data_IF_219592317920
#
_entry.id   IF_219592317920
#
_cell.length_a   1.000
_cell.length_b   1.000
_cell.length_c   1.000
_cell.angle_alpha   90.00
_cell.angle_beta   90.00
_cell.angle_gamma   90.00
#
_symmetry.space_group_name_H-M   'P 1'
#
loop_
_entity.id
_entity.type
_entity.pdbx_description
1 polymer ?
#
# COMPACT_ATOMS: atom_id res chain seq x y z
N UNK A 1 49.54 20.28 36.50
CA UNK A 1 49.75 19.30 35.70
C UNK A 1 48.56 18.58 35.10
N UNK A 2 47.49 18.83 35.44
CA UNK A 2 46.07 18.02 34.74
C UNK A 2 45.12 18.70 34.45
N UNK A 3 45.27 19.36 34.11
CA UNK A 3 44.75 20.54 32.85
C UNK A 3 44.62 20.15 30.98
N UNK A 4 46.18 20.18 30.36
CA UNK A 4 46.06 19.73 29.71
C UNK A 4 46.31 18.46 28.97
N UNK A 5 45.79 17.57 29.86
CA UNK A 5 45.71 15.96 29.11
C UNK A 5 44.23 15.76 28.91
N UNK A 6 42.97 16.53 29.21
CA UNK A 6 41.84 16.54 29.08
C UNK A 6 41.56 17.28 27.49
N UNK A 7 42.04 18.49 27.21
CA UNK A 7 41.97 18.99 26.08
C UNK A 7 42.77 18.13 24.55
N UNK A 8 43.47 17.78 24.95
CA UNK A 8 43.96 16.63 23.63
C UNK A 8 42.97 15.69 23.43
N UNK A 9 42.87 14.49 24.32
CA UNK A 9 41.33 13.37 24.16
C UNK A 9 40.32 14.34 23.39
N UNK A 10 40.11 15.61 24.13
CA UNK A 10 38.42 15.50 23.48
C UNK A 10 38.79 15.85 21.83
N UNK A 11 39.48 16.57 21.78
CA UNK A 11 40.38 16.98 20.13
C UNK A 11 40.26 15.75 18.99
N UNK A 12 41.27 14.29 19.64
CA UNK A 12 41.24 13.53 19.30
C UNK A 12 39.79 12.93 18.76
N UNK A 13 38.57 12.78 19.68
CA UNK A 13 37.04 12.67 19.57
C UNK A 13 36.75 13.37 18.53
N UNK A 14 36.73 14.78 18.52
CA UNK A 14 36.17 15.59 17.83
C UNK A 14 36.62 15.38 15.63
N UNK A 15 38.04 14.72 16.13
CA UNK A 15 38.37 14.01 14.37
C UNK A 15 38.33 13.20 14.29
N UNK A 16 37.68 11.96 14.87
CA UNK A 16 36.58 10.95 14.73
C UNK A 16 35.70 10.61 14.42
N UNK A 17 34.76 11.82 15.14
CA UNK A 17 33.39 11.89 14.89
C UNK A 17 33.19 13.00 13.69
N UNK A 18 33.95 13.43 13.42
CA UNK A 18 34.23 14.99 12.01
C UNK A 18 34.26 13.19 10.79
N UNK A 19 35.33 12.58 10.50
CA UNK A 19 35.13 11.38 9.47
C UNK A 19 34.13 10.52 9.74
N UNK A 20 33.20 10.69 10.73
CA UNK A 20 32.15 9.65 10.79
C UNK A 20 30.79 10.26 10.12
N UNK A 21 30.54 11.26 10.44
CA UNK A 21 29.97 12.34 9.41
C UNK A 21 29.90 12.61 7.91
N UNK A 22 31.24 12.56 7.63
CA UNK A 22 30.99 12.17 6.06
C UNK A 22 30.92 11.26 5.18
N UNK A 23 31.12 9.67 6.11
CA UNK A 23 30.70 8.83 5.50
C UNK A 23 29.31 8.72 5.95
N UNK A 24 28.38 9.16 6.61
CA UNK A 24 27.24 9.01 6.99
C UNK A 24 26.10 9.52 5.93
N UNK A 25 26.53 10.95 5.92
CA UNK A 25 26.21 11.81 4.00
C UNK A 25 26.01 11.03 2.98
N UNK A 26 27.07 10.74 2.76
CA UNK A 26 26.48 10.03 1.38
C UNK A 26 26.33 9.00 1.46
N UNK A 27 25.99 7.96 2.30
CA UNK A 27 25.26 6.90 2.46
C UNK A 27 23.41 7.41 2.87
N UNK A 28 23.14 8.78 3.15
CA UNK A 28 21.89 9.56 3.96
C UNK A 28 21.10 10.31 2.72
N UNK A 29 21.77 10.43 1.55
CA UNK A 29 21.42 11.56 0.67
C UNK A 29 20.54 9.98 -0.35
N UNK A 30 21.47 9.14 -0.55
CA UNK A 30 20.83 8.16 -1.59
C UNK A 30 19.61 7.27 -0.97
N UNK A 31 19.41 7.32 0.58
CA UNK A 31 18.91 6.49 0.81
C UNK A 31 17.10 7.12 1.68
N UNK A 32 17.21 8.15 1.44
CA UNK A 32 15.79 9.06 1.98
C UNK A 32 15.36 9.70 0.39
N UNK A 33 15.83 9.49 -0.54
CA UNK A 33 14.97 10.30 -1.73
C UNK A 33 14.63 8.80 -2.70
N UNK A 34 15.15 8.12 -2.81
CA UNK A 34 14.74 6.95 -3.85
C UNK A 34 14.82 5.49 -2.58
N UNK A 35 13.59 5.17 -2.00
CA UNK A 35 13.50 3.76 -1.78
C UNK A 35 13.77 2.52 -3.22
N UNK A 36 14.79 3.26 -3.56
CA UNK A 36 15.46 2.79 -4.83
C UNK A 36 16.88 2.35 -5.69
N UNK A 37 17.25 3.21 -4.22
CA UNK A 37 18.79 2.98 -4.69
C UNK A 37 19.28 1.75 -3.31
N UNK A 38 19.43 0.77 -4.19
CA UNK A 38 20.28 -0.66 -3.86
C UNK A 38 21.31 -0.24 -3.93
N UNK A 39 22.31 -0.64 -3.39
CA UNK A 39 24.11 -0.73 -3.44
C UNK A 39 23.83 -1.44 -5.08
N UNK A 40 24.42 -0.98 -5.55
CA UNK A 40 24.86 -1.94 -7.03
C UNK A 40 25.56 -3.19 -6.39
N UNK A 41 25.50 -4.02 -6.55
CA UNK A 41 26.50 -5.74 -5.83
C UNK A 41 27.46 -4.80 -6.87
N UNK A 42 28.75 -5.01 -6.56
CA UNK A 42 29.92 -5.19 -7.15
C UNK A 42 30.10 -6.78 -7.52
N UNK A 43 29.27 -6.88 -8.59
CA UNK A 43 29.94 -8.42 -8.97
C UNK A 43 30.87 -8.09 -10.15
N UNK A 44 31.98 -9.23 -9.18
CA UNK A 44 32.81 -9.42 -10.29
C UNK A 44 32.54 -10.71 -11.11
N UNK A 45 33.32 -10.40 -12.34
CA UNK A 45 32.44 -11.42 -13.20
C UNK A 45 32.03 -12.59 -13.21
N UNK A 46 31.01 -13.34 -12.89
CA UNK A 46 30.71 -14.69 -12.92
C UNK A 46 31.23 -15.28 -13.94
N UNK A 47 31.76 -15.90 -14.25
CA UNK A 47 32.22 -17.08 -15.82
C UNK A 47 30.68 -17.64 -15.46
N UNK A 48 30.13 -17.50 -16.26
CA UNK A 48 28.91 -17.84 -16.78
C UNK A 48 29.17 -19.97 -17.00
N UNK A 49 28.79 -20.63 -16.08
CA UNK A 49 28.17 -22.26 -16.46
C UNK A 49 27.04 -21.98 -16.89
N UNK A 50 26.83 -21.25 -16.61
CA UNK A 50 24.80 -20.86 -17.49
C UNK A 50 24.72 -21.02 -19.02
N UNK A 51 24.18 -22.27 -20.04
CA UNK A 51 24.13 -22.17 -21.36
C UNK A 51 23.28 -21.12 -22.02
N UNK A 52 22.45 -19.74 -21.31
CA UNK A 52 21.95 -18.57 -22.55
C UNK A 52 22.22 -17.24 -21.22
N UNK A 53 23.12 -16.61 -21.95
CA UNK A 53 23.41 -15.29 -21.31
C UNK A 53 21.91 -14.56 -20.64
N UNK A 54 20.72 -14.69 -20.88
CA UNK A 54 19.75 -14.51 -20.24
C UNK A 54 19.03 -15.31 -19.45
N UNK A 55 19.38 -16.63 -19.16
CA UNK A 55 19.10 -17.22 -17.89
C UNK A 55 19.51 -16.81 -16.22
N UNK A 56 18.10 -16.20 -15.30
CA UNK A 56 18.54 -15.90 -14.19
C UNK A 56 19.34 -16.89 -13.27
N UNK A 57 20.13 -16.34 -12.36
CA UNK A 57 21.52 -17.27 -11.91
C UNK A 57 21.35 -16.76 -10.28
N UNK A 58 20.49 -15.89 -10.30
CA UNK A 58 19.94 -15.57 -8.83
C UNK A 58 18.81 -14.33 -8.44
N UNK A 59 17.97 -13.90 -7.61
CA UNK A 59 17.63 -13.28 -7.34
C UNK A 59 17.82 -12.31 -5.66
N UNK A 60 17.95 -11.66 -5.83
CA UNK A 60 18.38 -10.46 -4.64
C UNK A 60 16.91 -9.88 -4.19
N UNK A 61 16.57 -9.80 -2.65
CA UNK A 61 15.62 -8.73 -2.17
C UNK A 61 15.94 -7.21 -2.34
N UNK A 62 15.50 -6.39 -2.22
CA UNK A 62 15.83 -5.36 -2.02
C UNK A 62 15.07 -4.66 -0.50
N UNK A 63 15.63 -3.11 -0.27
CA UNK A 63 14.86 -2.60 0.77
C UNK A 63 13.70 -2.26 0.33
N UNK A 64 12.99 -1.52 -0.74
CA UNK A 64 11.43 -2.37 -1.42
C UNK A 64 11.24 -3.21 -1.31
N UNK A 65 9.92 -4.44 -0.41
CA UNK A 65 9.71 -5.59 -1.46
C UNK A 65 9.17 -5.92 -2.89
N UNK A 66 8.55 -4.71 -2.83
CA UNK A 66 8.34 -5.06 -4.33
C UNK A 66 8.91 -5.08 -5.75
N UNK A 67 10.88 -4.94 -5.14
CA UNK A 67 11.49 -4.40 -6.08
C UNK A 67 12.46 -5.74 -5.44
N UNK A 68 12.75 -6.08 -6.61
CA UNK A 68 14.17 -7.39 -6.79
C UNK A 68 14.91 -7.59 -7.75
N UNK A 69 16.09 -7.45 -7.36
CA UNK A 69 17.30 -7.34 -8.56
C UNK A 69 17.52 -9.34 -8.86
N UNK A 70 17.02 -9.36 -10.28
CA UNK A 70 17.01 -10.05 -10.86
C UNK A 70 19.14 -10.13 -11.56
N UNK A 71 19.73 -11.32 -11.43
CA UNK A 71 21.29 -11.60 -12.02
C UNK A 71 21.05 -12.29 -13.48
N UNK A 72 21.37 -12.36 -14.16
CA UNK A 72 21.82 -13.05 -15.42
C UNK A 72 23.37 -13.71 -15.35
N UNK A 73 23.28 -14.58 -16.30
CA UNK A 73 24.50 -15.21 -16.40
C UNK A 73 25.60 -14.62 -17.10
N UNK A 74 25.09 -13.91 -18.01
CA UNK A 74 26.14 -12.78 -18.61
C UNK A 74 26.47 -11.40 -17.57
N UNK A 75 26.69 -11.49 -16.36
CA UNK A 75 26.69 -10.50 -15.68
C UNK A 75 25.53 -9.46 -15.40
N UNK A 76 25.06 -9.26 -16.44
CA UNK A 76 24.14 -7.98 -16.53
C UNK A 76 23.03 -8.24 -15.22
N UNK A 77 22.02 -7.37 -14.72
CA UNK A 77 21.18 -7.40 -13.82
C UNK A 77 19.95 -6.25 -14.13
N UNK A 78 18.64 -6.70 -13.82
CA UNK A 78 17.53 -5.73 -13.92
C UNK A 78 16.71 -5.46 -12.52
N UNK A 79 15.84 -4.78 -12.98
CA UNK A 79 15.14 -4.44 -11.65
C UNK A 79 13.73 -5.10 -11.89
N UNK A 80 12.98 -6.21 -11.06
CA UNK A 80 11.88 -7.09 -11.60
C UNK A 80 10.64 -6.15 -10.23
N UNK A 81 9.97 -5.52 -11.34
CA UNK A 81 8.72 -5.26 -10.21
C UNK A 81 7.75 -5.83 -9.79
N UNK A 82 7.54 -6.46 -8.48
CA UNK A 82 6.46 -7.58 -8.50
C UNK A 82 4.99 -6.93 -8.33
N UNK A 83 3.79 -7.69 -8.31
CA UNK A 83 2.70 -7.51 -8.31
C UNK A 83 2.51 -5.96 -6.99
N UNK A 84 1.78 -5.37 -7.58
CA UNK A 84 1.67 -4.07 -6.10
C UNK A 84 2.31 -2.58 -6.02
N UNK A 85 3.59 -3.25 -6.88
CA UNK A 85 4.38 -1.73 -7.35
C UNK A 85 3.94 -0.83 -7.42
N UNK A 86 3.59 0.32 -6.74
CA UNK A 86 3.90 1.78 -7.17
C UNK A 86 4.78 2.41 -7.35
N UNK A 87 4.75 3.01 -8.32
CA UNK A 87 6.31 4.22 -8.34
C UNK A 87 5.43 5.47 -7.76
N UNK A 88 6.71 6.66 -7.39
CA UNK A 88 6.31 7.68 -6.53
C UNK A 88 5.28 8.45 -7.72
N UNK A 89 5.47 8.76 -9.43
CA UNK A 89 4.54 9.12 -9.94
C UNK A 89 2.90 8.88 -10.36
N UNK A 90 3.18 7.30 -9.50
CA UNK A 90 1.88 6.67 -10.01
C UNK A 90 1.12 6.80 -8.75
N UNK A 91 1.62 7.13 -7.55
CA UNK A 91 0.77 7.39 -6.55
C UNK A 91 0.31 9.34 -6.46
N UNK A 92 1.55 10.08 -6.72
CA UNK A 92 1.45 11.54 -6.50
C UNK A 92 0.97 12.22 -7.67
N UNK A 93 1.01 11.57 -9.05
CA UNK A 93 0.62 12.08 -10.26
C UNK A 93 -0.64 11.56 -10.81
N UNK A 94 -0.75 10.73 -10.93
CA UNK A 94 -2.31 9.87 -11.41
C UNK A 94 -3.23 9.45 -10.67
N UNK A 95 -4.21 10.25 -11.07
CA UNK A 95 -5.73 10.50 -10.82
C UNK A 95 -5.25 11.59 -9.61
N UNK A 96 -4.58 12.48 -10.00
CA UNK A 96 -4.39 13.94 -8.57
C UNK A 96 -5.29 14.96 -9.17
N UNK A 97 -6.42 14.66 -8.34
CA UNK A 97 -8.06 15.81 -8.45
C UNK A 97 -7.95 16.52 -6.72
N UNK A 98 -7.98 17.94 -6.48
CA UNK A 98 -7.95 18.46 -5.07
C UNK A 98 -9.36 18.92 -5.36
N UNK A 99 -10.55 18.36 -5.98
CA UNK A 99 -11.68 18.95 -6.33
C UNK A 99 -12.80 18.16 -5.71
N UNK A 100 -12.31 16.57 -5.45
CA UNK A 100 -13.02 15.33 -5.44
C UNK A 100 -12.92 14.89 -4.71
N UNK A 101 -13.60 14.29 -3.92
CA UNK A 101 -13.41 12.90 -2.43
C UNK A 101 -13.03 11.79 -3.59
N UNK A 102 -13.49 11.12 -4.28
CA UNK A 102 -13.05 10.04 -5.31
C UNK A 102 -12.54 10.49 -6.20
N UNK A 103 -11.13 10.39 -6.84
CA UNK A 103 -10.50 11.38 -8.00
C UNK A 103 -10.61 9.91 -9.13
N UNK A 104 -10.50 8.70 -8.50
CA UNK A 104 -10.04 7.11 -9.47
C UNK A 104 -11.11 6.78 -10.73
N UNK A 105 -12.31 7.59 -10.41
CA UNK A 105 -13.37 7.18 -11.26
C UNK A 105 -13.61 5.18 -11.54
N UNK A 106 -13.05 4.44 -10.87
CA UNK A 106 -12.98 3.16 -10.83
C UNK A 106 -14.15 2.39 -10.31
N UNK A 107 -14.31 1.28 -11.36
CA UNK A 107 -15.57 0.50 -10.88
C UNK A 107 -14.86 -0.25 -9.73
N UNK A 108 -15.96 -0.25 -8.41
CA UNK A 108 -15.50 -1.82 -7.35
C UNK A 108 -15.09 -3.00 -7.87
N UNK A 109 -16.17 -3.90 -9.14
CA UNK A 109 -15.60 -4.74 -10.03
C UNK A 109 -14.58 -5.09 -10.22
N UNK A 110 -13.96 -4.14 -11.09
CA UNK A 110 -12.29 -4.49 -11.72
C UNK A 110 -11.87 -4.31 -10.90
N UNK A 111 -11.69 -4.30 -9.51
CA UNK A 111 -10.67 -4.08 -8.61
C UNK A 111 -10.42 -5.57 -8.29
N UNK A 112 -8.62 -5.93 -8.35
CA UNK A 112 -8.37 -6.57 -8.08
C UNK A 112 -8.50 -7.73 -6.47
N UNK A 113 -8.35 -8.93 -6.53
CA UNK A 113 -9.15 -9.49 -5.45
C UNK A 113 -8.74 -9.14 -4.00
N UNK A 114 -6.75 -8.77 -4.31
CA UNK A 114 -6.08 -8.12 -3.21
C UNK A 114 -5.06 -7.47 -3.42
N UNK A 115 -4.58 -6.40 -2.38
CA UNK A 115 -3.34 -5.96 -2.28
C UNK A 115 -3.01 -6.17 -1.06
N UNK A 116 -1.03 -6.25 -0.98
CA UNK A 116 -0.22 -6.32 0.01
C UNK A 116 -0.02 -4.39 -0.03
N UNK A 117 -0.05 -3.98 0.84
CA UNK A 117 0.61 -2.59 1.32
C UNK A 117 1.30 -2.67 2.49
N UNK A 118 2.74 -1.89 2.40
CA UNK A 118 3.41 -2.34 3.57
C UNK A 118 3.38 -0.40 4.01
N UNK A 119 3.13 -0.67 5.52
CA UNK A 119 2.57 0.26 6.20
C UNK A 119 3.79 0.75 7.24
N UNK A 120 5.05 0.38 7.24
CA UNK A 120 6.25 0.64 7.46
C UNK A 120 6.94 -0.46 8.44
N UNK A 121 8.50 -0.14 8.76
CA UNK A 121 9.19 -0.97 9.75
C UNK A 121 9.64 -0.37 10.89
N UNK A 122 9.28 0.98 11.14
CA UNK A 122 9.68 1.88 12.23
C UNK A 122 8.33 2.39 13.00
N UNK A 123 8.60 2.54 13.99
CA UNK A 123 7.59 4.12 14.81
C UNK A 123 7.22 5.63 13.72
N UNK A 124 8.60 5.82 13.75
CA UNK A 124 8.58 6.84 12.56
C UNK A 124 8.02 6.95 11.62
N UNK A 125 7.54 5.88 10.98
CA UNK A 125 6.68 5.65 9.47
C UNK A 125 5.12 6.38 9.84
N UNK A 126 4.36 5.68 11.18
CA UNK A 126 3.26 6.02 11.04
C UNK A 126 3.26 6.47 12.61
N UNK A 127 2.06 7.46 12.79
CA UNK A 127 1.41 8.36 13.79
C UNK A 127 -0.11 8.27 13.68
N UNK A 128 -0.41 7.79 15.19
CA UNK A 128 -2.02 7.44 15.38
C UNK A 128 -2.32 8.88 15.26
N UNK A 129 -3.66 9.15 14.43
CA UNK A 129 -3.94 10.86 13.79
C UNK A 129 -4.60 11.32 14.94
N UNK A 130 -4.35 10.72 16.00
CA UNK A 130 -5.07 11.73 17.24
C UNK A 130 -4.47 10.99 18.59
N UNK A 131 -3.94 11.57 19.45
CA UNK A 131 -2.98 11.32 20.56
C UNK A 131 -3.97 11.45 22.11
N UNK A 132 -5.55 11.37 22.15
CA UNK A 132 -6.50 11.35 23.23
C UNK A 132 -6.99 10.27 23.54
N UNK A 133 -8.00 10.33 24.14
CA UNK A 133 -9.49 9.10 23.63
C UNK A 133 -9.62 8.48 22.24
N UNK A 134 -8.86 7.51 21.73
CA UNK A 134 -8.85 7.32 20.37
C UNK A 134 -9.68 6.09 20.63
N UNK A 135 -10.60 5.77 21.57
CA UNK A 135 -11.89 4.70 20.96
C UNK A 135 -13.18 5.55 20.26
N UNK A 136 -13.27 5.05 19.26
CA UNK A 136 -14.51 5.64 18.49
C UNK A 136 -15.30 5.26 18.40
N UNK A 137 -16.87 6.18 18.74
CA UNK A 137 -17.59 6.01 18.78
C UNK A 137 -18.90 5.76 18.05
N UNK A 138 -18.39 6.09 16.52
CA UNK A 138 -19.23 6.47 15.75
C UNK A 138 -18.19 5.43 14.46
N UNK A 139 -19.02 3.95 14.38
CA UNK A 139 -18.16 2.98 13.61
C UNK A 139 -18.52 3.37 12.28
N UNK A 140 -17.26 2.42 11.06
CA UNK A 140 -17.59 2.27 9.75
C UNK A 140 -18.70 1.70 9.67
N UNK A 141 -19.38 1.90 8.39
CA UNK A 141 -20.67 0.81 7.97
C UNK A 141 -21.76 1.44 8.03
N UNK A 142 -23.02 1.00 7.94
CA UNK A 142 -24.72 1.09 7.56
C UNK A 142 -24.86 2.34 9.30
N UNK A 143 -25.35 3.32 8.54
CA UNK A 143 -25.26 4.15 10.03
C UNK A 143 -26.53 4.99 9.65
N UNK A 144 -28.15 4.44 10.34
CA UNK A 144 -29.28 5.34 9.75
C UNK A 144 -29.44 5.75 8.23
N UNK A 145 -29.60 4.55 7.19
CA UNK A 145 -30.02 4.51 5.93
C UNK A 145 -28.54 5.55 4.95
N UNK A 146 -27.51 5.68 5.71
CA UNK A 146 -26.86 5.84 5.00
C UNK A 146 -24.94 5.23 5.16
N UNK A 147 -24.05 5.38 4.50
CA UNK A 147 -22.81 4.88 5.02
C UNK A 147 -22.06 6.04 5.53
N UNK A 148 -21.30 5.27 6.82
CA UNK A 148 -20.53 5.89 7.47
C UNK A 148 -19.14 5.52 6.59
N UNK A 149 -18.08 6.29 6.01
CA UNK A 149 -16.99 5.98 5.25
C UNK A 149 -15.66 5.52 6.59
N UNK A 150 -15.80 6.40 7.31
CA UNK A 150 -14.83 6.22 8.57
C UNK A 150 -15.69 5.72 9.96
N UNK A 151 -14.35 6.09 11.14
CA UNK A 151 -14.95 6.41 12.12
C UNK A 151 -14.50 7.63 12.82
N UNK A 152 -15.28 8.08 14.00
CA UNK A 152 -15.89 9.16 14.54
C UNK A 152 -15.14 8.91 15.64
N UNK A 153 -13.72 9.90 16.36
CA UNK A 153 -12.93 9.74 17.11
C UNK A 153 -13.37 11.23 18.16
N UNK A 154 -13.82 10.87 19.28
CA UNK A 154 -14.10 11.87 20.26
C UNK A 154 -12.96 12.72 20.46
N UNK A 155 -12.95 14.28 20.37
CA UNK A 155 -12.02 14.77 20.85
C UNK A 155 -12.57 16.55 21.65
N UNK A 156 -11.76 17.27 21.73
CA UNK A 156 -11.95 18.59 21.78
C UNK A 156 -11.81 19.75 20.96
N UNK A 157 -12.36 20.33 21.08
CA UNK A 157 -12.04 21.70 19.50
C UNK A 157 -10.51 21.83 20.21
N UNK A 158 -10.20 22.02 19.09
CA UNK A 158 -8.49 22.51 19.57
C UNK A 158 -7.23 21.81 19.48
N UNK A 159 -7.54 20.63 19.83
CA UNK A 159 -6.81 19.32 19.93
C UNK A 159 -5.96 18.86 18.68
N UNK A 160 -4.87 18.59 18.61
CA UNK A 160 -3.99 18.78 17.16
C UNK A 160 -4.24 17.36 16.67
N UNK A 161 -4.09 17.39 15.72
CA UNK A 161 -4.43 16.30 14.61
C UNK A 161 -3.32 16.20 13.49
N UNK A 162 -2.94 14.93 13.45
CA UNK A 162 -1.33 14.14 13.14
C UNK A 162 -2.09 13.89 11.52
N UNK A 163 -0.82 13.67 10.86
CA UNK A 163 -0.74 13.11 9.94
C UNK A 163 -0.30 11.46 10.01
N UNK A 164 -1.06 10.38 9.48
CA UNK A 164 -1.23 9.34 10.02
C UNK A 164 0.59 8.38 9.45
N UNK A 165 0.84 8.79 8.37
CA UNK A 165 2.01 8.88 7.11
C UNK A 165 2.39 9.56 6.54
N UNK A 166 3.44 9.61 6.43
CA UNK A 166 4.40 10.04 5.28
C UNK A 166 3.06 10.45 4.18
N UNK A 167 3.28 11.77 2.90
CA UNK A 167 2.77 12.00 2.22
C UNK A 167 2.64 13.32 2.04
N UNK A 168 1.50 13.22 0.77
CA UNK A 168 1.19 14.60 0.16
C UNK A 168 0.00 14.83 0.37
N UNK A 169 -0.10 16.07 0.28
CA UNK A 169 -1.56 16.57 0.79
C UNK A 169 -2.28 16.99 -0.63
N UNK A 170 -3.49 16.01 -0.69
CA UNK A 170 -4.45 16.12 -1.90
C UNK A 170 -5.29 17.09 -1.77
N UNK A 171 -6.05 17.46 -0.81
CA UNK A 171 -7.14 18.33 -0.59
C UNK A 171 -6.95 18.75 1.07
N UNK A 172 -6.49 20.29 1.03
CA UNK A 172 -6.74 21.07 2.40
C UNK A 172 -7.80 22.42 1.88
N UNK A 173 -9.06 21.89 2.36
CA UNK A 173 -10.75 22.89 2.11
C UNK A 173 -11.83 22.23 3.28
N UNK A 174 -12.48 23.29 2.39
CA UNK A 174 -13.92 23.87 3.45
C UNK A 174 -14.75 22.11 2.15
N UNK A 175 -15.19 21.37 2.70
CA UNK A 175 -15.83 20.56 1.84
C UNK A 175 -17.20 19.60 2.07
N UNK A 176 -18.44 19.75 2.05
CA UNK A 176 -19.83 19.64 2.07
C UNK A 176 -19.55 18.95 3.24
N UNK A 177 -20.37 17.91 3.22
CA UNK A 177 -20.84 16.99 4.85
C UNK A 177 -19.40 17.38 6.09
N UNK A 178 -18.01 17.26 5.35
CA UNK A 178 -17.20 17.12 5.54
C UNK A 178 -16.57 18.18 6.86
N UNK A 179 -17.11 19.19 5.94
CA UNK A 179 -16.14 20.76 6.73
C UNK A 179 -15.37 20.73 6.33
N UNK A 180 -14.38 21.46 6.96
CA UNK A 180 -12.97 21.62 6.97
C UNK A 180 -12.46 20.26 7.09
N UNK A 181 -11.64 19.97 5.92
CA UNK A 181 -11.26 18.19 5.96
C UNK A 181 -9.23 18.84 5.53
N UNK A 182 -8.80 17.65 5.29
CA UNK A 182 -7.39 17.62 5.09
C UNK A 182 -7.50 15.66 4.38
N UNK A 183 -7.32 15.99 3.05
CA UNK A 183 -6.85 14.63 2.75
C UNK A 183 -5.32 14.44 2.13
N UNK A 184 -4.75 13.40 3.12
CA UNK A 184 -3.27 12.80 2.51
C UNK A 184 -3.50 11.66 1.37
N UNK A 185 -2.35 11.80 0.45
CA UNK A 185 -2.04 10.74 0.25
C UNK A 185 -0.95 10.22 0.49
N UNK A 186 -1.11 8.77 0.85
CA UNK A 186 0.75 8.48 1.63
C UNK A 186 1.65 7.85 0.57
N UNK A 187 2.43 7.34 0.90
CA UNK A 187 3.22 6.71 0.07
C UNK A 187 3.51 5.36 -0.46
N UNK A 188 2.66 4.66 0.76
CA UNK A 188 1.79 3.75 0.49
C UNK A 188 0.48 3.32 -0.17
N UNK A 189 0.41 4.22 -0.87
CA UNK A 189 -0.94 4.66 -1.87
C UNK A 189 -2.43 5.05 -1.24
N UNK A 190 -2.04 4.21 0.15
CA UNK A 190 -3.27 4.87 0.98
C UNK A 190 -3.68 6.22 1.12
N UNK A 191 -4.95 6.67 0.43
CA UNK A 191 -5.67 8.52 1.50
C UNK A 191 -6.03 8.11 3.24
N UNK A 192 -5.73 9.22 3.38
CA UNK A 192 -6.39 9.25 4.43
C UNK A 192 -6.99 11.02 4.49
N UNK A 193 -8.62 10.98 5.66
CA UNK A 193 -9.76 11.98 5.38
C UNK A 193 -9.14 11.75 7.11
N UNK A 194 -9.29 13.71 7.05
CA UNK A 194 -9.01 14.16 8.43
C UNK A 194 -10.53 15.64 8.43
N UNK A 195 -11.85 14.83 8.83
CA UNK A 195 -12.54 16.07 8.55
C UNK A 195 -13.18 16.64 10.26
N UNK A 196 -14.10 17.54 9.93
CA UNK A 196 -14.60 18.30 10.79
C UNK A 196 -13.74 19.59 11.73
N UNK A 197 -12.37 19.55 10.82
CA UNK A 197 -11.37 20.25 11.71
C UNK A 197 -12.07 21.87 11.84
N UNK A 198 -11.92 22.81 13.13
CA UNK A 198 -11.64 23.69 13.10
C UNK A 198 -11.19 24.96 12.41
N UNK A 199 -9.68 24.13 12.45
CA UNK A 199 -8.55 24.60 11.55
C UNK A 199 -7.45 23.68 10.69
N UNK A 200 -7.65 24.55 9.67
CA UNK A 200 -6.38 23.02 8.45
C UNK A 200 -5.49 23.89 8.92
N UNK A 201 -3.92 23.56 9.04
CA UNK A 201 -2.57 23.63 9.31
C UNK A 201 -1.80 23.52 7.95
N UNK A 202 -2.22 23.13 7.42
CA UNK A 202 -1.42 22.79 5.61
C UNK A 202 -2.33 23.01 4.78
N UNK A 203 -1.56 23.35 3.12
CA UNK A 203 -2.46 23.71 2.05
C UNK A 203 -2.35 22.36 1.27
N UNK A 204 -2.69 22.64 -0.05
CA UNK A 204 -2.52 21.49 -0.99
C UNK A 204 -1.50 21.69 -1.66
N UNK A 205 -0.47 20.74 -1.74
CA UNK A 205 0.24 20.30 -2.39
C UNK A 205 1.97 20.27 -1.11
N UNK A 206 1.57 20.42 -0.04
CA UNK A 206 2.21 20.30 1.22
C UNK A 206 2.88 18.99 1.36
N UNK A 207 3.63 18.76 1.34
CA UNK A 207 4.54 17.62 1.82
C UNK A 207 4.52 16.91 3.36
N UNK A 208 3.87 16.65 3.98
CA UNK A 208 4.28 15.70 5.25
C UNK A 208 4.81 14.80 5.88
N UNK A 209 5.64 14.59 6.90
CA UNK A 209 6.08 13.51 7.59
C UNK A 209 4.63 12.99 8.17
N UNK A 210 4.79 11.74 8.62
CA UNK A 210 4.01 10.74 10.07
C UNK A 210 4.66 11.78 10.98
N UNK A 211 3.49 11.94 11.38
CA UNK A 211 3.44 12.73 13.10
C UNK A 211 3.30 14.38 13.00
N UNK A 212 3.45 14.80 11.80
CA UNK A 212 3.64 16.30 11.37
C UNK A 212 1.88 16.77 11.82
N UNK A 213 1.48 17.82 12.24
CA UNK A 213 0.04 18.23 12.57
C UNK A 213 0.09 19.02 11.58
N UNK A 214 -1.01 18.65 10.93
CA UNK A 214 -2.18 19.24 9.67
C UNK A 214 -3.18 19.63 9.90
N UNK A 215 -3.74 19.85 11.19
CA UNK A 215 -5.38 20.36 11.43
C UNK A 215 -5.35 20.62 12.95
N UNK A 216 -6.46 21.02 13.27
CA UNK A 216 -7.25 21.44 14.93
C UNK A 216 -8.55 20.41 14.61
N UNK A 217 -8.46 19.62 15.89
CA UNK A 217 -10.45 19.27 15.69
C UNK A 217 -11.12 20.07 16.02
N UNK A 218 -12.69 19.88 15.40
CA UNK A 218 -13.59 20.75 15.69
C UNK A 218 -15.28 20.05 15.18
N UNK A 219 -15.44 20.68 14.97
CA UNK A 219 -17.24 20.16 14.66
C UNK A 219 -17.65 20.92 13.35
N UNK A 220 -16.60 21.43 12.17
CA UNK A 220 -17.56 21.80 11.35
C UNK A 220 -18.06 21.06 10.24
N UNK A 221 -18.45 21.12 9.16
CA UNK A 221 -19.85 20.72 8.46
C UNK A 221 -20.96 19.99 9.08
N UNK A 222 -21.48 19.16 8.75
CA UNK A 222 -22.35 17.90 9.08
C UNK A 222 -21.89 17.21 10.76
N UNK A 223 -21.26 17.96 11.39
CA UNK A 223 -21.40 17.01 12.84
C UNK A 223 -22.23 17.67 13.77
N UNK A 224 -22.49 16.67 14.52
CA UNK A 224 -23.59 17.06 16.02
C UNK A 224 -22.50 17.51 17.47
N UNK A 225 -21.09 17.28 17.32
CA UNK A 225 -20.45 17.96 18.40
C UNK A 225 -18.83 17.36 18.04
N UNK A 226 -18.25 18.32 18.78
CA UNK A 226 -16.27 17.89 18.64
C UNK A 226 -16.09 16.65 18.41
N UNK A 227 -15.49 15.76 17.10
CA UNK A 227 -15.11 14.58 16.83
C UNK A 227 -13.74 15.11 15.62
N UNK A 228 -13.18 14.44 15.36
CA UNK A 228 -12.33 13.68 14.35
C UNK A 228 -13.55 12.75 13.78
N UNK A 229 -13.49 12.70 12.36
CA UNK A 229 -13.46 11.94 11.25
C UNK A 229 -12.94 11.44 10.50
N UNK A 230 -12.25 10.27 10.44
CA UNK A 230 -11.31 9.85 10.12
C UNK A 230 -11.48 8.72 8.85
N UNK A 231 -11.22 8.41 7.89
CA UNK A 231 -10.99 7.76 7.09
C UNK A 231 -9.83 7.12 6.32
N UNK A 232 -10.25 5.80 6.01
CA UNK A 232 -8.85 5.07 5.34
C UNK A 232 -9.66 4.83 3.95
N UNK A 233 -8.73 5.14 2.66
CA UNK A 233 -9.11 4.39 1.21
C UNK A 233 -7.90 4.28 0.53
N UNK A 234 -8.44 3.49 -0.44
CA UNK A 234 -7.30 3.18 -1.33
C UNK A 234 -8.12 3.30 -2.30
N UNK A 235 -7.13 3.61 -3.44
CA UNK A 235 -7.88 3.92 -4.64
C UNK A 235 -8.93 4.41 -5.16
N UNK A 236 -9.68 4.98 -4.09
CA UNK A 236 -10.61 5.90 -3.50
C UNK A 236 -11.78 5.61 -3.13
N UNK A 237 -12.00 4.20 -2.72
CA UNK A 237 -12.66 3.05 -2.18
C UNK A 237 -12.65 3.35 -0.48
N UNK A 238 -13.58 3.83 0.21
CA UNK A 238 -13.05 3.32 1.58
C UNK A 238 -13.47 1.96 2.40
N UNK A 239 -12.19 1.65 3.44
CA UNK A 239 -12.34 0.66 4.44
C UNK A 239 -12.19 1.51 5.53
N UNK A 240 -12.63 -0.09 6.62
CA UNK A 240 -12.71 0.21 8.19
C UNK A 240 -11.20 0.57 8.24
N UNK A 241 -11.42 1.95 8.82
CA UNK A 241 -9.59 2.33 9.32
C UNK A 241 -9.00 0.91 10.49
N UNK A 242 -10.31 0.45 11.33
CA UNK A 242 -9.75 -0.57 12.48
C UNK A 242 -9.02 -1.50 11.85
N UNK A 243 -9.14 -1.65 10.13
CA UNK A 243 -8.00 -2.85 9.74
C UNK A 243 -6.44 -2.56 10.03
N UNK A 244 -6.09 -1.20 10.45
CA UNK A 244 -4.65 -0.61 9.57
C UNK A 244 -4.33 -0.67 11.36
N UNK A 245 -5.82 0.22 12.10
CA UNK A 245 -4.78 0.74 13.83
C UNK A 245 -5.71 -0.10 14.34
N UNK A 246 -5.18 -0.44 15.53
CA UNK A 246 -5.33 -0.43 17.22
C UNK A 246 -6.27 0.52 17.47
N UNK A 247 -7.61 0.89 17.73
CA UNK A 247 -7.56 2.02 18.36
C UNK A 247 -7.94 1.99 19.84
N UNK A 248 -7.25 0.57 20.23
CA UNK A 248 -7.40 0.45 21.85
C UNK A 248 -5.86 1.17 22.22
N UNK A 249 -4.95 0.56 21.46
CA UNK A 249 -3.77 1.07 21.96
C UNK A 249 -2.76 2.31 20.90
N UNK A 250 -3.57 2.81 20.15
CA UNK A 250 -3.04 3.56 18.60
C UNK A 250 -1.95 3.21 17.60
N UNK A 251 -1.67 1.95 17.76
CA UNK A 251 -0.81 1.30 16.68
C UNK A 251 -1.26 0.40 15.30
N UNK A 252 -0.20 0.65 14.89
CA UNK A 252 -0.39 -0.45 13.77
C UNK A 252 -0.92 -2.19 14.29
N UNK A 253 -1.79 -2.67 13.40
CA UNK A 253 -1.94 -4.12 13.46
C UNK A 253 -1.07 -4.71 12.58
N UNK A 254 -0.52 -4.62 12.10
CA UNK A 254 0.66 -5.01 10.43
C UNK A 254 1.01 -3.97 10.23
N UNK A 255 2.69 -4.64 9.79
CA UNK A 255 3.34 -3.92 8.91
C UNK A 255 3.08 -4.56 7.47
N UNK A 256 2.60 -5.36 7.44
CA UNK A 256 2.22 -5.96 5.48
C UNK A 256 0.85 -6.00 6.12
N UNK A 257 0.12 -4.88 5.32
CA UNK A 257 -1.47 -4.94 5.23
C UNK A 257 -1.95 -5.83 3.86
N UNK A 258 -2.60 -6.81 3.99
CA UNK A 258 -3.13 -7.36 2.50
C UNK A 258 -4.72 -7.12 2.89
N UNK A 259 -5.03 -5.98 2.16
CA UNK A 259 -6.32 -5.02 1.55
C UNK A 259 -6.81 -5.73 0.50
N UNK A 260 -8.28 -6.79 0.90
CA UNK A 260 -8.92 -7.77 0.62
C UNK A 260 -10.28 -6.74 -0.25
N UNK A 261 -10.68 -7.00 -1.44
CA UNK A 261 -11.43 -6.23 -2.31
C UNK A 261 -12.96 -6.21 -1.30
N UNK A 262 -12.92 -7.26 -0.42
CA UNK A 262 -14.62 -7.40 0.34
C UNK A 262 -14.61 -6.40 1.81
N UNK A 263 -13.20 -5.66 2.51
CA UNK A 263 -13.34 -5.19 3.45
C UNK A 263 -13.73 -3.31 2.42
N UNK A 264 -13.91 -3.39 1.15
CA UNK A 264 -14.65 -2.02 0.46
C UNK A 264 -16.21 -2.12 0.88
N UNK A 265 -17.03 -3.31 1.37
CA UNK A 265 -18.66 -3.15 1.75
C UNK A 265 -18.49 -2.30 3.36
N UNK A 266 -19.64 -1.66 2.64
CA UNK A 266 -20.43 -1.52 3.78
C UNK A 266 -20.47 -1.91 5.11
N UNK A 267 -20.99 -3.51 5.07
CA UNK A 267 -21.05 -4.54 5.86
C UNK A 267 -19.98 -5.13 6.46
N UNK A 268 -18.18 -5.02 5.86
CA UNK A 268 -17.29 -5.63 6.27
C UNK A 268 -16.54 -4.42 6.53
N UNK A 269 -16.21 -4.84 8.06
CA UNK A 269 -16.01 -4.13 9.39
C UNK A 269 -14.83 -4.68 10.44
N UNK A 270 -13.67 -4.50 10.91
CA UNK A 270 -12.96 -5.22 11.30
C UNK A 270 -13.57 -5.86 12.44
N UNK A 271 -14.19 -5.78 13.55
CA UNK A 271 -15.06 -6.16 14.55
C UNK A 271 -16.13 -7.44 14.25
N UNK A 272 -16.36 -7.25 13.19
CA UNK A 272 -17.20 -8.33 12.70
C UNK A 272 -16.35 -9.54 11.86
N UNK A 273 -15.52 -9.04 10.52
CA UNK A 273 -14.78 -10.24 10.21
C UNK A 273 -13.18 -10.15 10.99
N UNK A 274 -13.07 -10.13 11.93
CA UNK A 274 -11.31 -10.43 12.21
C UNK A 274 -11.24 -11.84 13.07
N UNK A 275 -12.40 -12.55 13.22
CA UNK A 275 -12.09 -14.30 13.15
C UNK A 275 -11.70 -14.39 11.80
N UNK A 276 -12.31 -14.03 10.78
CA UNK A 276 -11.82 -14.56 9.22
C UNK A 276 -10.52 -14.05 8.75
N UNK A 277 -9.54 -13.26 9.48
CA UNK A 277 -8.32 -13.12 9.55
C UNK A 277 -7.34 -14.23 9.27
N UNK A 278 -7.72 -15.32 9.95
CA UNK A 278 -6.72 -16.92 10.12
C UNK A 278 -7.35 -17.56 8.94
N UNK A 279 -8.24 -17.40 8.82
CA UNK A 279 -8.49 -18.46 7.60
C UNK A 279 -8.62 -17.89 6.04
N UNK A 280 -8.71 -16.32 6.34
CA UNK A 280 -8.30 -15.61 5.12
C UNK A 280 -6.94 -16.24 4.61
N UNK A 281 -6.00 -16.04 5.47
CA UNK A 281 -3.88 -16.29 5.16
C UNK A 281 -4.25 -17.65 4.31
N UNK A 282 -5.07 -18.44 4.84
CA UNK A 282 -5.05 -19.64 4.15
C UNK A 282 -5.72 -19.76 3.31
N UNK A 283 -6.86 -19.51 2.76
CA UNK A 283 -7.28 -18.79 1.86
C UNK A 283 -6.76 -18.36 0.79
N UNK A 284 -5.95 -17.21 1.00
CA UNK A 284 -5.77 -16.46 0.10
C UNK A 284 -4.39 -17.09 -0.43
N UNK A 285 -3.48 -17.79 0.49
CA UNK A 285 -2.48 -18.92 0.09
C UNK A 285 -2.83 -20.28 -1.36
N UNK A 286 -4.08 -20.79 -0.56
CA UNK A 286 -4.40 -21.17 -1.73
C UNK A 286 -4.91 -20.86 -2.85
N UNK A 287 -6.10 -19.67 -2.71
CA UNK A 287 -6.51 -18.83 -3.92
C UNK A 287 -5.30 -18.02 -4.95
N UNK A 288 -4.04 -18.43 -4.26
CA UNK A 288 -2.94 -17.68 -4.87
C UNK A 288 -2.04 -18.80 -5.74
N UNK A 289 -2.16 -20.05 -4.75
CA UNK A 289 -1.71 -21.13 -5.88
C UNK A 289 -2.84 -21.55 -6.42
N UNK A 290 -3.63 -21.94 -6.08
CA UNK A 290 -4.82 -21.89 -7.59
C UNK A 290 -4.60 -21.22 -9.19
N UNK A 291 -4.41 -19.84 -8.73
CA UNK A 291 -4.72 -18.86 -9.46
C UNK A 291 -2.95 -19.45 -10.04
N UNK A 292 -2.01 -19.46 -9.27
CA UNK A 292 -0.24 -19.68 -10.23
C UNK A 292 -0.78 -21.27 -10.83
N UNK A 293 -1.38 -22.13 -10.44
CA UNK A 293 -2.00 -23.14 -11.37
C UNK A 293 -2.66 -22.92 -12.47
N UNK A 294 -3.28 -21.97 -12.49
CA UNK A 294 -4.32 -21.86 -13.67
C UNK A 294 -3.36 -21.39 -14.99
N UNK A 295 -3.96 -22.54 -15.74
CA UNK A 295 -2.89 -22.30 -17.11
C UNK A 295 -4.15 -22.19 -17.88
N UNK A 296 -3.64 -21.00 -19.09
CA UNK A 296 -4.34 -20.21 -20.15
C UNK A 296 -3.93 -21.30 -21.71
N UNK A 297 -4.84 -20.99 -22.79
CA UNK A 297 -4.51 -21.23 -23.92
C UNK A 297 -5.10 -20.47 -24.55
N UNK A 298 -3.97 -19.45 -25.47
CA UNK A 298 -4.59 -18.93 -26.62
C UNK A 298 -5.56 -19.81 -27.78
N UNK A 299 -6.60 -19.18 -28.00
CA UNK A 299 -7.20 -20.28 -29.76
C UNK A 299 -6.29 -19.55 -30.48
N UNK A 300 -5.68 -20.90 -31.41
CA UNK A 300 -5.22 -20.30 -32.23
C UNK A 300 -6.06 -21.14 -33.89
N UNK A 301 -5.83 -20.35 -35.07
CA UNK A 301 -6.24 -20.80 -36.20
C UNK A 301 -5.98 -22.89 -36.36
N UNK A 302 -7.29 -24.01 -36.33
CA UNK A 302 -7.08 -25.29 -36.29
C UNK A 302 -7.44 -26.01 -34.97
N UNK A 303 -7.60 -24.88 -33.64
CA UNK A 303 -7.45 -25.10 -32.28
C UNK A 303 -8.71 -25.90 -32.33
N UNK A 304 -9.05 -27.32 -31.81
CA UNK A 304 -10.21 -27.85 -31.64
C UNK A 304 -10.42 -28.29 -30.01
N UNK A 305 -11.46 -28.14 -29.14
CA UNK A 305 -11.86 -27.93 -27.73
C UNK A 305 -10.75 -29.58 -27.63
N UNK A 306 -10.70 -30.58 -28.18
CA UNK A 306 -10.51 -31.94 -28.15
C UNK A 306 -8.82 -32.04 -27.99
N UNK A 307 -8.21 -30.55 -28.76
CA UNK A 307 -6.92 -30.79 -29.16
C UNK A 307 -6.27 -30.06 -28.34
N UNK A 308 -6.99 -29.63 -27.60
CA UNK A 308 -6.73 -28.34 -26.83
C UNK A 308 -6.68 -29.03 -25.27
N UNK A 309 -7.78 -29.83 -25.10
CA UNK A 309 -7.56 -30.95 -24.36
C UNK A 309 -6.50 -31.64 -23.76
N UNK A 310 -6.37 -32.03 -25.07
CA UNK A 310 -5.04 -34.06 -25.00
C UNK A 310 -3.55 -32.91 -24.99
N UNK A 311 -3.26 -31.76 -25.67
CA UNK A 311 -2.13 -30.88 -25.45
C UNK A 311 -1.65 -30.27 -24.18
N UNK A 312 -3.05 -30.22 -23.30
CA UNK A 312 -2.76 -29.39 -21.71
C UNK A 312 -3.23 -30.82 -20.84
N UNK A 313 -3.55 -31.75 -20.64
CA UNK A 313 -3.30 -33.07 -20.19
C UNK A 313 -4.85 -32.76 -19.40
N UNK A 314 -5.72 -32.46 -20.22
CA UNK A 314 -7.15 -32.26 -19.55
C UNK A 314 -8.29 -33.14 -20.31
N UNK A 315 -9.60 -32.25 -20.02
CA UNK A 315 -10.32 -33.29 -20.88
C UNK A 315 -11.72 -32.04 -21.32
N UNK A 316 -11.82 -32.70 -22.32
CA UNK A 316 -13.32 -31.68 -23.22
C UNK A 316 -14.31 -30.72 -21.80
N UNK A 317 -14.26 -31.94 -20.90
CA UNK A 317 -15.40 -31.41 -19.99
C UNK A 317 -15.41 -30.61 -19.09
N UNK A 318 -13.61 -30.91 -18.46
CA UNK A 318 -13.08 -29.66 -17.95
C UNK A 318 -12.91 -28.08 -18.30
N UNK A 319 -12.34 -28.37 -19.38
CA UNK A 319 -12.31 -26.99 -19.79
C UNK A 319 -13.41 -26.24 -20.50
N UNK A 320 -14.85 -26.98 -20.43
CA UNK A 320 -15.81 -26.75 -20.68
C UNK A 320 -16.49 -26.18 -19.25
N UNK A 321 -16.17 -27.16 -18.36
CA UNK A 321 -16.83 -26.37 -17.17
C UNK A 321 -16.26 -25.24 -16.62
N UNK A 322 -14.82 -24.73 -16.51
CA UNK A 322 -13.98 -24.06 -16.21
C UNK A 322 -14.25 -22.56 -17.22
N UNK A 323 -14.84 -22.56 -18.02
CA UNK A 323 -15.44 -21.66 -19.46
C UNK A 323 -16.39 -21.05 -19.31
N UNK A 324 -17.58 -22.47 -18.85
CA UNK A 324 -18.90 -22.25 -18.85
C UNK A 324 -19.04 -22.30 -20.09
N UNK A 325 -18.68 -23.42 -21.01
CA UNK A 325 -18.74 -23.26 -22.25
C UNK A 325 -19.41 -24.69 -22.58
N UNK A 326 -19.58 -25.14 -23.75
CA UNK A 326 -20.43 -26.60 -24.18
C UNK A 326 -19.59 -27.36 -25.72
N UNK A 327 -19.50 -28.37 -25.43
CA UNK A 327 -18.46 -28.97 -26.44
C UNK A 327 -18.72 -28.57 -27.75
N UNK A 328 -19.78 -27.72 -28.18
CA UNK A 328 -20.33 -27.58 -29.38
C UNK A 328 -19.67 -25.79 -29.75
N UNK A 329 -19.20 -25.30 -28.20
CA UNK A 329 -19.15 -23.87 -28.88
C UNK A 329 -18.09 -23.21 -29.45
N UNK A 330 -18.20 -22.82 -30.58
CA UNK A 330 -17.34 -21.84 -31.79
C UNK A 330 -16.26 -21.86 -31.06
N UNK A 331 -14.76 -21.79 -31.15
CA UNK A 331 -13.72 -21.04 -30.38
C UNK A 331 -13.33 -20.32 -31.44
N UNK A 332 -13.72 -18.82 -30.79
CA UNK A 332 -12.77 -17.70 -31.51
C UNK A 332 -11.33 -17.14 -30.94
N UNK A 333 -10.91 -17.25 -32.72
CA UNK A 333 -9.20 -17.25 -32.47
C UNK A 333 -8.78 -15.66 -31.76
N UNK A 334 -7.87 -16.12 -31.40
CA UNK A 334 -7.57 -15.16 -30.28
C UNK A 334 -7.80 -15.00 -28.84
N UNK A 335 -8.91 -15.41 -28.32
CA UNK A 335 -9.89 -15.90 -27.36
C UNK A 335 -8.63 -16.66 -26.26
N UNK A 336 -8.65 -16.41 -24.83
CA UNK A 336 -8.35 -17.31 -24.39
C UNK A 336 -9.28 -17.88 -23.27
N UNK A 337 -8.92 -19.17 -23.27
CA UNK A 337 -9.81 -20.03 -22.49
C UNK A 337 -9.01 -20.84 -21.28
N UNK A 338 -9.47 -21.12 -19.96
CA UNK A 338 -8.88 -21.74 -19.30
C UNK A 338 -9.07 -23.48 -19.15
N UNK A 339 -7.46 -24.14 -19.12
CA UNK A 339 -7.39 -24.99 -19.78
C UNK A 339 -7.05 -25.94 -18.41
N UNK A 340 -6.16 -25.11 -16.93
CA UNK A 340 -6.61 -26.12 -15.70
C UNK A 340 -6.56 -24.96 -14.68
#
# INVERSE_FOLDING_TARGET
MRRIVGIFILLQLLSLSAGWLQARDVTRIDTVRNHLLIPRPALEPLKSLVKSPSDPIDTLDTANEYIKVVLFADNTWQYVKLPGYQSEKDVFENNWDTTVSNPYKLEQANLPYSWSIWLGDSLDQYKCPFQGDIHPRGKFGPRRGRRHQGVDIPLKTGDPIYAAFTGKVRMSKYLGGYGNVVVIRHENGIETFHGHLSKRMVAEGDWVNAGDVIGLGGSTGRSTGPHLHFETRYQGFAFDPQWLIDFKTGDLRHRLFVLKKKYFSQYSNYEQDFEDEWKNEEDAKREEAERAAMRWHTIKSGDTLGRIAINNGTTVSAICKLNGITPKTVLKIGRRIRVR
#
